data_IF_100672583479
#
_entry.id   IF_100672583479
#
_cell.length_a   1.000
_cell.length_b   1.000
_cell.length_c   1.000
_cell.angle_alpha   90.00
_cell.angle_beta   90.00
_cell.angle_gamma   90.00
#
_symmetry.space_group_name_H-M   'P 1'
#
loop_
_entity.id
_entity.type
_entity.pdbx_description
1 polymer ?
#
# COMPACT_ATOMS: atom_id res chain seq x y z
N UNK A 1 4.76 -17.13 2.10
CA UNK A 1 5.84 -16.71 2.25
C UNK A 1 5.39 -15.76 3.90
N UNK A 2 6.89 -15.91 4.06
CA UNK A 2 6.70 -15.25 5.44
C UNK A 2 7.23 -13.87 5.52
N UNK A 3 7.15 -13.19 6.45
CA UNK A 3 7.76 -12.19 7.05
C UNK A 3 9.25 -11.72 6.18
N UNK A 4 10.22 -12.46 6.61
CA UNK A 4 11.72 -11.76 6.18
C UNK A 4 11.80 -11.95 4.75
N UNK A 5 10.83 -13.32 4.40
CA UNK A 5 10.48 -13.26 2.41
C UNK A 5 10.08 -12.58 1.89
N UNK A 6 9.17 -12.01 2.49
CA UNK A 6 8.31 -10.67 1.98
C UNK A 6 9.62 -9.47 1.71
N UNK A 7 9.84 -9.04 3.06
CA UNK A 7 11.20 -7.83 3.12
C UNK A 7 12.10 -8.06 2.26
N UNK A 8 12.77 -9.12 1.95
CA UNK A 8 13.72 -9.66 0.96
C UNK A 8 13.09 -9.69 -0.49
N UNK A 9 11.59 -9.78 -0.64
CA UNK A 9 11.14 -8.93 -2.31
C UNK A 9 11.53 -7.79 -1.73
N UNK A 10 10.79 -7.16 -1.26
CA UNK A 10 10.35 -5.84 -1.06
C UNK A 10 12.05 -5.03 -1.61
N UNK A 11 12.54 -5.69 -0.70
CA UNK A 11 14.21 -4.59 -0.55
C UNK A 11 14.88 -4.89 -1.81
N UNK A 12 14.73 -6.35 -2.48
CA UNK A 12 15.40 -6.30 -3.48
C UNK A 12 14.44 -5.74 -4.96
N UNK A 13 13.51 -4.83 -4.79
CA UNK A 13 12.79 -4.03 -5.90
C UNK A 13 13.29 -2.73 -5.66
N UNK A 14 14.32 -2.09 -4.62
CA UNK A 14 14.91 -1.16 -4.24
C UNK A 14 15.83 -0.49 -5.39
N UNK A 15 16.77 -1.87 -6.32
CA UNK A 15 17.42 -1.28 -7.56
C UNK A 15 16.92 -1.21 -8.62
N UNK A 16 15.78 -0.94 -8.80
CA UNK A 16 14.75 -0.70 -9.76
C UNK A 16 14.63 1.15 -10.21
N UNK A 17 14.76 1.69 -8.81
CA UNK A 17 14.90 2.91 -9.05
C UNK A 17 13.38 3.46 -8.77
N UNK A 18 13.81 4.84 -9.33
CA UNK A 18 12.21 5.45 -9.47
C UNK A 18 11.99 5.87 -11.11
N UNK A 19 10.80 5.29 -11.66
CA UNK A 19 10.55 5.08 -12.56
C UNK A 19 8.93 5.95 -13.14
N UNK A 20 9.36 7.41 -13.96
CA UNK A 20 8.03 8.09 -13.85
C UNK A 20 7.03 7.47 -14.97
N UNK A 21 5.60 7.32 -14.90
CA UNK A 21 4.78 6.92 -15.57
C UNK A 21 3.70 6.21 -14.65
N UNK A 22 2.29 6.12 -15.23
CA UNK A 22 1.69 5.32 -14.88
C UNK A 22 0.75 3.76 -15.59
N UNK A 23 1.88 3.53 -16.29
CA UNK A 23 1.43 2.37 -16.87
C UNK A 23 1.80 1.22 -16.20
N UNK A 24 2.97 1.11 -15.38
CA UNK A 24 3.19 -0.04 -14.69
C UNK A 24 2.00 -0.55 -13.50
N UNK A 25 2.03 0.50 -12.30
CA UNK A 25 1.11 0.59 -11.46
C UNK A 25 -0.57 0.27 -12.15
N UNK A 26 -0.93 0.72 -12.97
CA UNK A 26 -2.25 0.40 -13.62
C UNK A 26 -2.52 -0.61 -14.62
N UNK A 27 -1.70 -1.41 -14.54
CA UNK A 27 -1.47 -2.43 -15.36
C UNK A 27 -1.42 -3.70 -14.03
N UNK A 28 -0.76 -3.02 -13.17
CA UNK A 28 -0.40 -4.06 -11.74
C UNK A 28 -2.05 -4.02 -10.84
N UNK A 29 -2.66 -2.90 -10.53
CA UNK A 29 -4.23 -2.72 -10.17
C UNK A 29 -5.27 -3.56 -10.85
N UNK A 30 -5.25 -3.33 -11.88
CA UNK A 30 -5.66 -4.32 -12.63
C UNK A 30 -6.10 -5.99 -12.80
N UNK A 31 -4.74 -6.23 -12.29
CA UNK A 31 -4.31 -7.38 -12.15
C UNK A 31 -4.81 -8.20 -10.81
N UNK A 32 -4.90 -6.96 -9.94
CA UNK A 32 -5.10 -7.09 -8.37
C UNK A 32 -6.61 -6.87 -8.28
N UNK A 33 -7.59 -6.77 -9.09
CA UNK A 33 -8.99 -6.66 -9.95
C UNK A 33 -9.20 -4.90 -9.29
N UNK A 34 -8.68 -3.73 -9.44
CA UNK A 34 -9.16 -2.64 -9.19
C UNK A 34 -9.17 -1.92 -7.44
N UNK A 35 -8.13 -2.49 -6.47
CA UNK A 35 -8.68 -2.37 -4.95
C UNK A 35 -8.73 -1.08 -4.99
N UNK A 36 -7.39 -0.25 -5.52
CA UNK A 36 -8.23 1.11 -5.50
C UNK A 36 -9.79 1.92 -5.41
N UNK A 37 -10.67 1.11 -6.36
CA UNK A 37 -11.72 1.88 -7.01
C UNK A 37 -12.80 1.40 -5.22
N UNK A 38 -12.26 0.31 -4.85
CA UNK A 38 -13.28 -0.15 -3.62
C UNK A 38 -13.24 0.52 -2.83
N UNK A 39 -12.26 1.51 -2.50
CA UNK A 39 -12.26 2.77 -1.00
C UNK A 39 -12.48 4.13 -1.67
N UNK A 40 -12.65 4.59 -0.41
CA UNK A 40 -12.57 6.23 -0.57
C UNK A 40 -11.13 6.90 -0.43
N UNK A 41 -10.51 7.64 -0.53
CA UNK A 41 -8.90 8.11 -0.64
C UNK A 41 -9.12 9.56 -0.65
N UNK A 42 -8.00 9.98 0.39
CA UNK A 42 -7.61 11.10 0.64
C UNK A 42 -6.10 11.64 0.28
N UNK A 43 -5.77 12.52 -0.58
CA UNK A 43 -4.26 12.74 -0.95
C UNK A 43 -3.88 13.46 -0.62
N UNK A 44 -2.99 13.25 0.51
CA UNK A 44 -1.79 14.65 1.02
C UNK A 44 -0.92 14.92 0.29
N UNK A 45 -0.62 15.81 -0.32
CA UNK A 45 0.39 16.15 -0.68
C UNK A 45 1.20 17.77 -0.42
N UNK A 46 2.23 18.28 -0.34
CA UNK A 46 3.17 19.29 0.08
C UNK A 46 4.53 19.08 0.60
N UNK A 47 5.53 20.11 1.10
CA UNK A 47 6.60 20.36 1.34
C UNK A 47 7.16 19.70 3.40
N UNK A 48 5.63 20.26 3.95
CA UNK A 48 5.74 20.10 5.27
C UNK A 48 4.81 19.73 6.23
N UNK A 49 4.80 18.99 7.26
CA UNK A 49 3.45 18.85 7.34
C UNK A 49 2.23 17.69 6.71
N UNK A 50 2.75 16.79 5.99
CA UNK A 50 1.82 16.24 5.30
C UNK A 50 1.69 14.66 6.48
N UNK A 51 2.58 14.11 7.35
CA UNK A 51 2.43 12.99 8.20
C UNK A 51 1.58 13.38 9.33
N UNK A 52 2.13 14.97 9.72
CA UNK A 52 0.76 15.06 10.64
C UNK A 52 -0.63 15.90 10.46
N UNK A 53 -1.11 16.38 9.50
CA UNK A 53 -2.10 16.75 8.50
C UNK A 53 -2.57 14.85 8.47
N UNK A 54 -1.85 13.81 7.91
CA UNK A 54 -2.44 12.29 7.63
C UNK A 54 -2.96 11.97 9.34
N UNK A 55 -2.05 12.10 10.26
CA UNK A 55 -2.30 11.71 11.41
C UNK A 55 -3.42 12.14 12.00
N UNK A 56 -3.79 13.60 12.24
CA UNK A 56 -5.17 14.61 12.40
C UNK A 56 -6.07 13.35 12.06
N UNK A 57 -6.57 13.40 10.30
CA UNK A 57 -7.64 13.12 9.86
C UNK A 57 -7.68 12.06 10.13
N UNK A 58 -6.55 10.78 10.16
CA UNK A 58 -7.12 9.32 10.43
C UNK A 58 -7.49 9.23 11.88
N UNK A 59 -7.07 9.75 12.63
CA UNK A 59 -7.77 9.87 14.06
C UNK A 59 -9.34 10.80 14.24
N UNK A 60 -9.77 11.31 13.46
CA UNK A 60 -11.04 12.42 13.60
C UNK A 60 -11.44 11.03 12.96
N UNK A 61 -11.19 10.66 11.47
CA UNK A 61 -12.06 9.64 11.15
C UNK A 61 -12.30 8.17 11.68
N UNK A 62 -11.08 7.69 12.36
CA UNK A 62 -11.69 6.61 13.15
C UNK A 62 -12.51 6.85 13.97
N UNK A 63 -12.38 8.24 15.23
CA UNK A 63 -13.37 8.58 16.22
C UNK A 63 -14.83 8.47 15.45
N UNK A 64 -15.06 8.99 14.70
CA UNK A 64 -16.06 9.22 13.68
C UNK A 64 -16.93 8.07 13.18
N UNK A 65 -16.21 6.71 13.81
CA UNK A 65 -16.91 5.40 13.15
C UNK A 65 -16.18 4.77 11.80
N UNK A 66 -15.21 5.61 11.28
CA UNK A 66 -14.56 4.89 9.86
C UNK A 66 -13.77 4.15 10.17
N UNK A 67 -13.95 2.69 9.33
CA UNK A 67 -12.05 1.84 9.07
C UNK A 67 -11.48 2.90 8.42
N UNK A 68 -10.38 3.12 8.74
CA UNK A 68 -9.45 4.34 7.95
C UNK A 68 -8.40 3.72 8.26
N UNK A 69 -6.85 3.55 7.12
CA UNK A 69 -6.12 3.38 6.68
C UNK A 69 -4.81 4.64 6.40
N UNK A 70 -4.21 4.76 6.76
CA UNK A 70 -2.50 5.40 6.39
C UNK A 70 -1.71 4.83 6.13
N UNK A 71 -1.83 5.49 4.30
CA UNK A 71 -0.58 4.92 3.65
C UNK A 71 0.36 6.41 3.78
N UNK A 72 1.69 6.16 4.29
CA UNK A 72 2.88 7.23 4.56
C UNK A 72 4.13 6.06 3.90
N UNK A 73 5.20 7.41 3.91
CA UNK A 73 6.38 7.49 3.83
C UNK A 73 7.58 8.35 4.39
N UNK A 74 8.72 8.10 3.97
CA UNK A 74 9.33 6.94 4.68
C UNK A 74 8.94 6.36 5.77
N UNK A 75 8.94 4.92 6.07
CA UNK A 75 9.66 4.50 7.31
C UNK A 75 10.50 4.66 8.27
N UNK A 76 10.45 4.61 9.84
CA UNK A 76 11.83 4.58 10.50
C UNK A 76 12.22 3.47 10.76
N UNK A 77 11.58 2.37 11.28
CA UNK A 77 12.39 0.88 11.71
C UNK A 77 11.82 -0.04 10.46
N UNK A 78 10.07 -0.13 10.53
CA UNK A 78 9.65 -1.49 9.46
C UNK A 78 8.99 -0.95 8.65
N UNK A 79 9.23 -1.52 7.47
CA UNK A 79 8.01 -1.62 6.33
C UNK A 79 6.09 -1.34 6.71
N UNK A 80 6.12 -2.05 7.94
CA UNK A 80 4.97 -2.30 8.37
C UNK A 80 4.14 -0.70 9.13
N UNK A 81 4.95 0.17 9.21
CA UNK A 81 4.56 1.49 9.23
C UNK A 81 4.10 2.57 8.35
N UNK A 82 4.21 1.89 7.36
CA UNK A 82 3.77 2.67 6.27
C UNK A 82 2.55 2.29 5.70
N UNK A 83 1.91 1.02 6.62
CA UNK A 83 0.30 0.88 5.83
C UNK A 83 -0.08 0.27 7.97
N UNK A 84 -0.82 1.61 8.35
CA UNK A 84 -1.56 1.42 9.72
C UNK A 84 -2.76 1.63 9.44
N UNK A 85 -3.56 0.84 9.96
CA UNK A 85 -5.43 0.69 9.92
C UNK A 85 -5.74 1.20 11.54
N UNK A 86 -7.01 2.06 11.45
CA UNK A 86 -6.91 2.71 12.75
C UNK A 86 -5.82 2.98 13.54
N UNK A 87 -5.17 3.03 13.26
CA UNK A 87 -3.85 3.62 13.97
C UNK A 87 -2.84 2.69 14.30
N UNK A 88 -2.86 1.44 13.84
CA UNK A 88 -2.75 0.47 14.27
C UNK A 88 -1.71 -0.07 13.05
N UNK A 89 -0.14 -0.50 12.59
CA UNK A 89 0.43 -0.77 11.96
C UNK A 89 0.11 -2.11 11.22
N UNK A 90 0.30 -2.35 10.13
CA UNK A 90 -0.48 -4.14 9.85
C UNK A 90 0.15 -5.01 10.37
N UNK A 91 -0.01 -5.94 10.86
CA UNK A 91 0.69 -7.55 11.53
C UNK A 91 1.88 -7.44 10.11
N UNK A 92 2.73 -7.95 10.97
CA UNK A 92 4.11 -9.09 9.92
C UNK A 92 3.36 -9.93 9.19
N UNK A 93 2.10 -10.73 9.53
CA UNK A 93 1.45 -11.80 8.95
C UNK A 93 0.53 -11.49 7.69
N UNK A 94 -0.23 -10.03 7.84
CA UNK A 94 -0.96 -9.25 6.97
C UNK A 94 0.37 -8.35 6.22
N UNK A 95 1.18 -8.39 6.38
CA UNK A 95 2.33 -7.72 5.38
C UNK A 95 2.59 -8.72 4.24
N UNK A 96 3.03 -10.15 5.29
CA UNK A 96 3.81 -11.23 4.62
C UNK A 96 2.57 -11.62 3.35
N UNK A 97 1.37 -11.56 3.50
CA UNK A 97 0.38 -12.01 2.92
C UNK A 97 -0.16 -11.26 2.24
N UNK A 98 0.31 -9.59 1.84
CA UNK A 98 -0.51 -8.67 0.97
C UNK A 98 0.74 -8.83 0.25
N UNK A 99 2.03 -9.04 0.44
CA UNK A 99 3.21 -9.06 -0.75
C UNK A 99 3.41 -10.02 -1.66
N UNK A 100 2.83 -11.45 -1.22
CA UNK A 100 2.62 -12.27 -1.70
C UNK A 100 1.32 -12.63 -2.68
N UNK A 101 0.27 -11.80 -2.59
CA UNK A 101 -0.34 -11.50 -3.64
C UNK A 101 -0.04 -10.85 -4.45
N UNK A 102 0.72 -9.52 -4.26
CA UNK A 102 0.77 -8.65 -4.87
C UNK A 102 2.14 -9.02 -6.01
N UNK A 103 3.25 -9.74 -5.46
CA UNK A 103 4.07 -10.74 -5.98
C UNK A 103 3.45 -11.96 -7.18
N UNK A 104 2.76 -12.07 -7.08
CA UNK A 104 2.31 -13.01 -7.72
C UNK A 104 1.72 -12.25 -9.22
N UNK A 105 1.08 -10.90 -8.62
CA UNK A 105 0.40 -10.23 -9.71
C UNK A 105 1.65 -9.47 -10.60
N UNK A 106 2.75 -9.24 -9.90
CA UNK A 106 3.87 -9.24 -10.28
C UNK A 106 4.42 -10.22 -11.57
N UNK A 107 4.71 -11.00 -10.83
CA UNK A 107 5.09 -11.74 -11.61
C UNK A 107 4.28 -12.59 -13.50
N UNK A 108 2.98 -12.29 -12.93
CA UNK A 108 1.51 -12.10 -13.95
C UNK A 108 2.23 -11.13 -15.34
N UNK A 109 1.89 -9.77 -14.25
CA UNK A 109 2.68 -8.86 -15.41
C UNK A 109 3.80 -8.75 -16.15
N UNK A 110 4.80 -9.04 -15.80
CA UNK A 110 5.86 -8.96 -16.51
C UNK A 110 5.94 -10.28 -17.13
N UNK A 111 5.07 -11.67 -16.97
CA UNK A 111 5.01 -12.55 -18.28
C UNK A 111 4.42 -12.19 -19.24
N UNK A 112 3.22 -11.20 -18.90
CA UNK A 112 2.23 -10.70 -20.28
C UNK A 112 3.12 -9.23 -20.86
N UNK A 113 4.47 -9.19 -20.15
CA UNK A 113 5.41 -8.63 -21.20
C UNK A 113 5.28 -7.02 -20.94
N UNK A 114 4.91 -6.49 -19.73
CA UNK A 114 4.98 -5.69 -18.42
C UNK A 114 6.26 -5.01 -18.07
N UNK A 115 6.29 -4.10 -17.59
CA UNK A 115 8.18 -3.66 -17.68
C UNK A 115 7.75 -3.48 -16.01
N UNK A 116 9.46 -4.03 -15.40
CA UNK A 116 9.31 -4.26 -13.95
C UNK A 116 8.83 -2.77 -13.03
N UNK A 117 7.51 -3.02 -11.77
CA UNK A 117 7.56 -2.15 -11.03
C UNK A 117 8.38 -1.98 -10.13
N UNK A 118 8.29 -0.54 -9.76
CA UNK A 118 9.38 -0.32 -9.04
C UNK A 118 8.63 -0.49 -7.75
N UNK A 119 9.67 -0.32 -6.49
CA UNK A 119 9.64 -0.33 -4.98
C UNK A 119 8.44 -0.06 -4.74
N UNK A 120 8.00 1.42 -4.66
CA UNK A 120 6.89 2.34 -4.63
C UNK A 120 5.68 1.91 -4.88
N UNK A 121 5.53 1.75 -6.49
CA UNK A 121 4.82 1.07 -7.13
C UNK A 121 4.17 -0.20 -6.76
N UNK A 122 4.74 -1.18 -6.41
CA UNK A 122 4.54 -2.66 -5.47
C UNK A 122 4.15 -1.93 -3.97
N UNK A 123 4.53 -1.17 -3.04
CA UNK A 123 3.72 -1.03 -1.89
C UNK A 123 2.51 -0.28 -1.94
N UNK A 124 2.57 0.87 -3.06
CA UNK A 124 1.29 1.42 -3.51
C UNK A 124 -0.25 0.68 -3.21
N UNK A 125 0.29 -0.64 -4.09
CA UNK A 125 -0.75 -1.38 -4.23
C UNK A 125 -0.87 -2.27 -3.11
N UNK A 126 0.31 -3.19 -2.70
CA UNK A 126 0.16 -3.56 -1.27
C UNK A 126 -0.90 -2.63 -0.08
N UNK A 127 -0.95 -1.56 -0.08
CA UNK A 127 -1.33 -0.53 0.72
C UNK A 127 -2.77 -0.87 0.36
N UNK A 128 -3.11 -0.19 -1.07
CA UNK A 128 -5.42 -0.59 -1.24
C UNK A 128 -5.13 -2.15 -1.29
N UNK A 129 -4.37 -2.77 -0.96
CA UNK A 129 -4.98 -4.68 -0.98
C UNK A 129 -5.15 -4.59 0.61
N UNK A 130 -3.95 -4.18 1.06
CA UNK A 130 -4.05 -4.22 2.60
C UNK A 130 -5.85 -3.66 3.35
N UNK A 131 -6.23 -2.98 3.00
CA UNK A 131 -7.04 -2.31 3.39
C UNK A 131 -8.73 -3.70 3.09
N UNK A 132 -8.51 -4.23 1.87
CA UNK A 132 -9.35 -4.68 0.78
C UNK A 132 -9.48 -6.38 2.25
N UNK A 133 -8.34 -6.90 2.65
CA UNK A 133 -8.19 -8.15 2.92
C UNK A 133 -8.81 -7.68 4.71
N UNK A 134 -8.44 -6.73 5.27
CA UNK A 134 -8.55 -6.50 7.17
C UNK A 134 -9.96 -5.72 6.93
N UNK A 135 -10.88 -5.36 6.23
CA UNK A 135 -11.90 -4.38 6.57
C UNK A 135 -13.23 -4.19 5.63
N UNK A 136 -14.31 -3.92 6.52
CA UNK A 136 -16.22 -4.05 5.82
C UNK A 136 -16.02 -3.15 4.73
N UNK A 137 -16.79 -3.66 3.60
CA UNK A 137 -16.85 -2.76 1.69
C UNK A 137 -16.89 -1.25 2.14
N UNK A 138 -17.83 -1.14 3.10
CA UNK A 138 -18.43 0.29 2.94
C UNK A 138 -18.22 1.73 4.07
N UNK A 139 -17.04 1.01 4.37
CA UNK A 139 -16.57 2.57 5.38
C UNK A 139 -15.25 3.02 5.42
N UNK A 140 -14.44 2.42 4.34
CA UNK A 140 -13.12 2.09 3.92
C UNK A 140 -12.46 3.57 3.30
N UNK A 141 -11.97 4.57 4.20
CA UNK A 141 -10.98 5.68 3.77
C UNK A 141 -9.08 5.41 3.93
N UNK A 142 -8.67 5.72 2.99
CA UNK A 142 -7.37 6.14 2.98
C UNK A 142 -6.69 6.95 2.52
N UNK A 143 -5.86 7.64 3.54
CA UNK A 143 -5.14 9.00 3.91
C UNK A 143 -3.71 8.51 3.29
N UNK A 144 -3.40 9.09 2.17
CA UNK A 144 -2.15 8.88 1.46
C UNK A 144 -1.37 10.80 1.81
#
# INVERSE_FOLDING_TARGET
MNYNEAMQYIESLGKFGIHLGMERITGLVELLDHPERKIRTIHITGTNGKGSVASYLSHILTASGKKTACYTSPHFVKYNERMSIDGVDISDEDFAAVTEETKAAVDTFLKNGGEQPTQFEVITAMAFLSLIHISEPTRRVVIS
#
